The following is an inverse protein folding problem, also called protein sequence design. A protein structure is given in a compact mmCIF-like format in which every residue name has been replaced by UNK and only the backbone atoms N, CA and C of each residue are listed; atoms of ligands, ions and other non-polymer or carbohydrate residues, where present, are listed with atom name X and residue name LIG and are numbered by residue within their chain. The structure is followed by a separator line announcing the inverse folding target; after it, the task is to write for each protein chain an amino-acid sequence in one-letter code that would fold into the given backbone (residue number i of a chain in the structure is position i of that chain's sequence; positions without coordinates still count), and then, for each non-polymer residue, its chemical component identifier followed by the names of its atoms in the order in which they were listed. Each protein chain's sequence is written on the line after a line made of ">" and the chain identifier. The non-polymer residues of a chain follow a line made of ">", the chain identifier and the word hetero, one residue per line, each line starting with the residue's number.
data_IF_642610177527
#
_entry.id   IF_642610177527
#
_cell.length_a   1.000
_cell.length_b   1.000
_cell.length_c   1.000
_cell.angle_alpha   90.00
_cell.angle_beta   90.00
_cell.angle_gamma   90.00
#
_symmetry.space_group_name_H-M   'P 1'
#
loop_
_entity.id
_entity.type
_entity.pdbx_description
1 polymer ?
#
# COMPACT_ATOMS: atom_id res chain seq x y z
N UNK A 1 4.63 -0.07 32.35
CA UNK A 1 3.15 -1.07 32.22
C UNK A 1 2.58 -0.66 31.22
N UNK A 2 2.41 0.79 30.69
CA UNK A 2 1.32 0.63 30.06
C UNK A 2 1.68 0.20 28.64
N UNK A 3 2.89 0.69 27.56
CA UNK A 3 3.34 0.18 26.98
C UNK A 3 3.20 -1.65 26.86
N UNK A 4 3.43 -2.39 27.71
CA UNK A 4 3.08 -3.69 27.92
C UNK A 4 2.03 -4.17 27.94
N UNK A 5 0.99 -3.38 28.13
CA UNK A 5 -1.17 -3.81 27.60
C UNK A 5 -1.31 -3.20 26.52
N UNK A 6 -0.56 -2.45 25.83
CA UNK A 6 -0.60 -1.51 24.42
C UNK A 6 -0.12 -2.92 23.40
N UNK A 7 0.83 -3.60 23.86
CA UNK A 7 1.20 -4.23 22.62
C UNK A 7 0.78 -5.73 22.81
N UNK A 8 0.19 -6.28 24.25
CA UNK A 8 -0.51 -7.35 24.05
C UNK A 8 -2.40 -6.94 23.46
N UNK A 9 -2.63 -5.66 23.21
CA UNK A 9 -3.69 -5.72 22.87
C UNK A 9 -3.56 -5.29 21.13
N UNK A 10 -2.40 -5.22 20.85
CA UNK A 10 -2.08 -5.61 19.06
C UNK A 10 -1.82 -6.82 18.58
N UNK A 11 -1.10 -7.61 19.79
CA UNK A 11 -1.46 -9.16 19.63
C UNK A 11 -2.41 -9.85 19.42
N UNK A 12 -3.64 -9.29 20.22
CA UNK A 12 -4.83 -9.71 20.48
C UNK A 12 -5.79 -9.49 19.08
N UNK A 13 -5.26 -8.39 19.07
CA UNK A 13 -6.05 -7.97 17.67
C UNK A 13 -5.88 -8.32 16.12
N UNK A 14 -4.63 -8.81 16.26
CA UNK A 14 -3.69 -9.21 14.84
C UNK A 14 -4.05 -10.98 14.77
N UNK A 15 -4.19 -11.55 15.96
CA UNK A 15 -4.63 -13.06 16.24
C UNK A 15 -5.50 -13.76 15.59
N UNK A 16 -6.79 -12.87 15.37
CA UNK A 16 -7.66 -13.57 14.59
C UNK A 16 -7.28 -13.85 12.98
N UNK A 17 -6.31 -12.88 12.44
CA UNK A 17 -6.07 -12.41 11.35
C UNK A 17 -4.74 -13.90 10.39
N UNK A 18 -4.05 -13.58 11.91
CA UNK A 18 -2.67 -14.16 11.65
C UNK A 18 -1.90 -15.72 12.15
N UNK A 19 -3.26 -15.62 12.97
CA UNK A 19 -2.92 -16.54 13.72
C UNK A 19 -2.17 -16.52 15.18
N UNK A 20 -1.44 -17.13 16.23
CA UNK A 20 -0.40 -17.38 17.01
C UNK A 20 0.53 -16.89 16.78
N UNK A 21 1.15 -15.37 17.25
CA UNK A 21 2.64 -14.81 16.72
C UNK A 21 3.68 -15.33 17.39
N UNK A 22 3.68 -15.89 18.41
CA UNK A 22 4.34 -16.09 19.24
C UNK A 22 4.77 -17.74 19.39
N UNK A 23 6.59 -17.52 19.82
CA UNK A 23 7.20 -18.96 19.68
C UNK A 23 7.64 -19.55 18.55
N UNK A 24 7.27 -18.61 17.11
CA UNK A 24 7.35 -18.99 15.82
C UNK A 24 9.11 -18.77 15.98
N UNK A 25 9.56 -19.94 15.08
CA UNK A 25 11.05 -20.06 14.98
C UNK A 25 11.46 -19.71 13.82
N UNK A 26 12.53 -18.88 13.36
CA UNK A 26 13.18 -18.04 12.56
C UNK A 26 12.59 -19.06 10.84
N UNK A 27 12.96 -20.27 10.61
CA UNK A 27 12.44 -21.24 9.67
C UNK A 27 10.81 -21.25 9.69
N UNK A 28 10.19 -21.01 10.22
CA UNK A 28 8.84 -21.31 10.22
C UNK A 28 8.11 -19.99 9.70
N UNK A 29 8.99 -18.63 10.14
CA UNK A 29 8.63 -17.20 9.82
C UNK A 29 9.14 -17.27 7.96
N UNK A 30 9.77 -18.03 7.74
CA UNK A 30 10.28 -17.88 6.37
C UNK A 30 9.49 -18.32 5.58
N UNK A 31 9.23 -19.81 5.79
CA UNK A 31 7.76 -20.64 5.16
C UNK A 31 6.42 -19.78 5.46
N UNK A 32 6.25 -19.04 6.18
CA UNK A 32 4.81 -18.77 7.06
C UNK A 32 4.32 -17.84 5.69
N UNK A 33 3.03 -18.43 5.58
CA UNK A 33 2.24 -18.09 4.79
C UNK A 33 1.13 -17.81 5.58
N UNK A 34 0.18 -16.40 5.33
CA UNK A 34 -0.83 -16.01 5.82
C UNK A 34 -1.84 -16.39 5.49
N UNK A 35 -2.87 -17.49 6.19
CA UNK A 35 -4.06 -17.99 6.49
C UNK A 35 -4.76 -18.07 5.37
N UNK A 36 -5.22 -18.79 4.83
CA UNK A 36 -6.31 -18.74 3.35
C UNK A 36 -7.33 -18.16 3.26
N UNK A 37 -7.75 -17.52 4.44
CA UNK A 37 -8.47 -16.33 4.85
C UNK A 37 -8.05 -15.69 5.75
N UNK A 38 -7.05 -15.02 5.97
CA UNK A 38 -6.61 -14.24 7.11
C UNK A 38 -7.83 -13.05 7.84
N UNK A 39 -8.96 -13.25 7.41
CA UNK A 39 -10.17 -12.46 8.20
C UNK A 39 -10.29 -10.42 7.88
N UNK A 40 -9.29 -10.84 7.32
CA UNK A 40 -9.58 -9.19 6.70
C UNK A 40 -10.10 -8.72 6.13
N UNK A 41 -11.50 -9.46 6.01
CA UNK A 41 -12.30 -8.99 5.64
C UNK A 41 -12.74 -8.55 4.27
N UNK A 42 -11.36 -9.53 3.22
CA UNK A 42 -11.38 -8.92 1.87
C UNK A 42 -11.74 -10.45 0.63
N UNK A 43 -12.17 -10.12 -0.26
CA UNK A 43 -11.77 -11.59 -1.35
C UNK A 43 -10.90 -11.99 -1.15
N UNK A 44 -10.67 -13.30 -0.98
CA UNK A 44 -9.22 -13.92 -1.14
C UNK A 44 -8.99 -14.00 -0.07
N UNK A 45 -9.27 -13.34 1.10
CA UNK A 45 -8.59 -12.64 2.24
C UNK A 45 -7.86 -11.52 2.77
N UNK A 46 -7.92 -10.55 1.34
CA UNK A 46 -6.89 -9.50 1.55
C UNK A 46 -7.73 -8.57 1.14
N UNK A 47 -7.66 -7.31 2.26
CA UNK A 47 -8.15 -6.27 1.73
C UNK A 47 -7.30 -4.79 2.36
N UNK A 48 -6.37 -3.95 1.03
CA UNK A 48 -5.40 -3.42 0.83
C UNK A 48 -4.89 -2.49 2.08
N UNK A 49 -6.17 -1.64 2.60
CA UNK A 49 -6.06 -1.24 3.46
C UNK A 49 -5.88 -1.49 5.05
N UNK A 50 -6.34 -2.65 5.39
CA UNK A 50 -5.96 -3.25 6.66
C UNK A 50 -4.53 -3.77 7.19
N UNK A 51 -4.27 -4.48 5.59
CA UNK A 51 -2.75 -4.95 5.27
C UNK A 51 -1.95 -3.90 5.53
N UNK A 52 -1.73 -2.82 4.82
CA UNK A 52 -1.22 -1.44 5.27
C UNK A 52 -1.09 -1.51 6.93
N UNK A 53 -2.07 -1.70 7.18
CA UNK A 53 -1.89 -1.32 9.22
C UNK A 53 -1.12 -2.37 9.97
N UNK A 54 -1.75 -4.01 9.36
CA UNK A 54 -0.93 -4.73 9.40
C UNK A 54 0.36 -5.03 9.29
N UNK A 55 1.20 -4.16 8.49
CA UNK A 55 2.50 -4.18 8.41
C UNK A 55 2.99 -3.06 9.18
N UNK A 56 2.70 -1.94 9.47
CA UNK A 56 2.80 -0.93 10.91
C UNK A 56 2.69 -2.17 11.61
N UNK A 57 1.66 -2.90 11.92
CA UNK A 57 1.70 -3.64 13.54
C UNK A 57 3.10 -4.66 13.54
N UNK A 58 3.24 -5.06 12.45
CA UNK A 58 4.46 -6.26 12.58
C UNK A 58 5.83 -5.12 12.99
N UNK A 59 5.72 -4.13 12.04
CA UNK A 59 7.31 -3.03 12.11
C UNK A 59 7.19 -3.00 13.54
N UNK A 60 6.11 -2.01 14.30
CA UNK A 60 6.11 -1.99 15.40
C UNK A 60 6.09 -2.88 16.53
N UNK A 61 6.03 -4.68 16.37
CA UNK A 61 5.90 -5.26 17.33
C UNK A 61 7.26 -5.81 17.36
N UNK A 62 8.39 -5.61 15.63
CA UNK A 62 9.83 -5.89 15.68
C UNK A 62 10.50 -5.30 16.85
N UNK A 63 10.46 -4.19 17.09
CA UNK A 63 10.57 -2.99 17.67
C UNK A 63 10.79 -3.29 19.19
N UNK A 64 9.24 -3.18 19.51
CA UNK A 64 8.81 -3.16 21.01
C UNK A 64 9.19 -4.80 21.69
N UNK A 65 9.09 -5.61 20.68
CA UNK A 65 10.02 -6.74 21.41
C UNK A 65 11.07 -7.11 20.94
N UNK A 66 12.00 -5.73 20.11
CA UNK A 66 13.31 -6.47 19.97
C UNK A 66 13.96 -8.09 19.16
N UNK A 67 12.47 -8.06 18.25
CA UNK A 67 12.43 -9.53 17.68
C UNK A 67 12.70 -9.60 16.48
N UNK A 68 13.77 -10.02 15.28
CA UNK A 68 13.79 -9.69 13.93
C UNK A 68 12.31 -10.47 13.30
N UNK A 69 12.00 -11.53 14.42
CA UNK A 69 10.72 -12.29 13.86
C UNK A 69 10.09 -11.68 12.68
N UNK A 70 9.62 -10.64 13.44
CA UNK A 70 8.21 -9.90 13.00
C UNK A 70 8.25 -8.83 11.45
N UNK A 71 9.70 -8.79 11.23
CA UNK A 71 10.47 -8.21 10.07
C UNK A 71 10.38 -9.21 9.33
N UNK A 72 10.44 -10.75 9.29
CA UNK A 72 10.56 -11.84 8.63
C UNK A 72 9.08 -12.04 8.36
N UNK A 73 8.32 -12.12 8.63
CA UNK A 73 6.52 -12.08 8.85
C UNK A 73 5.67 -10.87 8.19
N UNK A 74 6.72 -9.77 8.45
CA UNK A 74 5.56 -8.75 7.36
C UNK A 74 6.20 -8.82 5.99
N UNK A 75 7.98 -9.18 6.07
CA UNK A 75 8.04 -9.39 4.39
C UNK A 75 7.06 -10.39 3.76
N UNK A 76 7.23 -11.80 4.47
CA UNK A 76 5.86 -12.44 4.18
C UNK A 76 4.50 -12.09 3.68
N UNK A 77 3.96 -10.97 4.75
CA UNK A 77 2.59 -10.55 4.57
C UNK A 77 2.72 -9.67 3.36
N UNK A 78 3.79 -8.88 2.98
CA UNK A 78 3.98 -8.13 1.44
C UNK A 78 3.62 -8.71 0.52
N UNK A 79 4.73 -9.44 0.48
CA UNK A 79 4.94 -10.66 -0.73
C UNK A 79 3.34 -11.28 -0.85
N UNK A 80 2.64 -11.76 -0.04
CA UNK A 80 1.27 -12.57 0.02
C UNK A 80 0.34 -11.21 -0.84
N UNK A 81 0.41 -10.14 -0.08
CA UNK A 81 -0.70 -8.95 -0.54
C UNK A 81 -0.23 -8.57 -1.81
N UNK A 82 0.79 -9.21 -2.15
CA UNK A 82 1.74 -8.25 -4.09
C UNK A 82 0.78 -9.75 -4.77
N UNK A 83 0.97 -10.99 -4.60
CA UNK A 83 0.41 -12.73 -5.47
C UNK A 83 -0.72 -11.96 -5.80
N UNK A 84 -1.58 -12.03 -4.51
CA UNK A 84 -3.03 -11.67 -4.70
C UNK A 84 -3.83 -10.65 -5.72
N UNK A 85 -3.56 -9.39 -5.12
CA UNK A 85 -3.72 -7.92 -5.26
C UNK A 85 -3.67 -7.52 -6.58
N UNK A 86 -2.54 -7.61 -7.14
CA UNK A 86 -1.39 -7.52 -8.10
C UNK A 86 -2.13 -8.18 -9.16
N UNK A 87 -2.93 -9.33 -9.11
CA UNK A 87 -3.41 -10.19 -10.25
C UNK A 87 -5.02 -9.60 -10.22
N UNK A 88 -5.41 -10.25 -11.20
CA UNK A 88 -7.09 -10.38 -12.05
C UNK A 88 -8.05 -10.87 -10.45
N UNK A 89 -9.38 -10.64 -10.69
CA UNK A 89 -9.93 -11.24 -9.44
C UNK A 89 -9.98 -12.89 -9.16
N UNK A 90 -10.12 -13.39 -10.32
CA UNK A 90 -9.94 -14.73 -10.85
C UNK A 90 -8.94 -15.23 -10.58
N UNK A 91 -7.60 -14.36 -10.53
CA UNK A 91 -5.94 -14.98 -10.46
C UNK A 91 -5.76 -15.44 -11.09
N UNK A 92 -5.99 -15.20 -12.78
CA UNK A 92 -5.65 -16.12 -14.05
C UNK A 92 -4.48 -14.80 -14.52
N UNK A 93 -4.61 -13.55 -14.40
CA UNK A 93 -3.22 -12.96 -14.63
C UNK A 93 -3.08 -11.57 -14.19
N UNK A 94 -1.68 -10.93 -14.00
CA UNK A 94 -1.38 -10.28 -13.42
C UNK A 94 -2.42 -9.06 -14.07
N UNK A 95 -2.62 -7.58 -13.01
CA UNK A 95 -3.03 -6.54 -13.64
C UNK A 95 -2.06 -6.21 -14.97
N UNK A 96 -2.80 -5.39 -16.19
CA UNK A 96 -2.46 -4.78 -16.97
C UNK A 96 -1.31 -3.47 -16.99
N UNK A 97 -0.46 -4.21 -17.33
CA UNK A 97 1.00 -3.48 -17.58
C UNK A 97 2.12 -3.92 -16.74
N UNK A 98 1.71 -4.69 -15.57
CA UNK A 98 2.61 -5.47 -14.41
C UNK A 98 3.27 -6.44 -14.91
N UNK A 99 4.54 -6.47 -14.96
CA UNK A 99 5.80 -7.80 -15.20
C UNK A 99 6.58 -8.21 -14.21
N UNK A 100 7.15 -9.06 -14.34
CA UNK A 100 8.27 -9.29 -13.51
C UNK A 100 9.25 -8.48 -12.47
N UNK A 101 9.45 -7.33 -13.57
CA UNK A 101 10.79 -6.45 -12.92
C UNK A 101 9.73 -5.29 -12.45
N UNK A 102 8.20 -5.10 -13.20
CA UNK A 102 7.55 -3.96 -12.32
C UNK A 102 6.53 -4.77 -11.67
N UNK A 103 6.20 -5.10 -11.03
CA UNK A 103 4.93 -5.75 -10.84
C UNK A 103 4.05 -4.99 -9.78
N UNK A 104 4.23 -3.72 -9.62
CA UNK A 104 3.14 -2.68 -9.59
C UNK A 104 2.63 -1.41 -10.43
N UNK A 105 3.30 -1.85 -11.90
CA UNK A 105 2.76 -1.30 -12.79
C UNK A 105 1.05 -1.53 -13.56
N UNK A 106 0.38 -2.36 -12.76
CA UNK A 106 -0.82 -2.23 -13.36
C UNK A 106 -1.31 -2.05 -11.58
N UNK A 107 -0.94 -1.29 -11.13
CA UNK A 107 -1.46 -1.06 -9.38
C UNK A 107 -1.88 -1.78 -8.68
N UNK A 108 -2.91 -1.62 -7.95
CA UNK A 108 -3.41 -2.68 -6.61
C UNK A 108 -5.01 -2.95 -6.91
N UNK A 109 -5.37 -4.01 -6.92
CA UNK A 109 -6.60 -3.86 -6.20
C UNK A 109 -6.88 -3.86 -4.66
N UNK A 110 -8.46 -3.35 -4.14
CA UNK A 110 -8.34 -2.80 -2.92
C UNK A 110 -9.01 -3.93 -1.77
N UNK A 111 -9.28 -5.07 -2.98
CA UNK A 111 -9.70 -6.53 -2.62
C UNK A 111 -10.93 -6.36 -2.01
N UNK A 112 -12.00 -5.58 -2.28
CA UNK A 112 -13.57 -5.58 -2.01
C UNK A 112 -14.39 -7.36 -2.47
N UNK A 113 -14.94 -8.03 -1.17
CA UNK A 113 -15.83 -8.90 -1.85
C UNK A 113 -17.08 -8.53 -2.88
N UNK A 114 -17.30 -7.53 -3.41
CA UNK A 114 -18.01 -7.41 -4.87
C UNK A 114 -17.35 -6.76 -5.82
N UNK A 115 -17.64 -7.26 -7.04
CA UNK A 115 -17.23 -7.01 -8.09
C UNK A 115 -17.51 -6.04 -9.10
N UNK A 116 -18.55 -5.92 -8.58
CA UNK A 116 -19.02 -4.44 -8.94
C UNK A 116 -20.13 -3.44 -8.35
N UNK A 117 -20.63 -2.01 -8.95
CA UNK A 117 -21.31 -1.07 -7.90
C UNK A 117 -20.21 -0.23 -7.47
N UNK A 118 -20.68 0.81 -6.90
CA UNK A 118 -20.16 1.93 -6.56
C UNK A 118 -19.00 1.48 -5.30
N UNK A 119 -19.35 0.74 -4.46
CA UNK A 119 -18.45 0.37 -3.34
C UNK A 119 -17.70 -1.43 -3.98
N UNK A 120 -17.86 -1.30 -5.47
CA UNK A 120 -17.05 -2.77 -5.55
C UNK A 120 -15.59 -2.82 -5.86
N UNK A 121 -15.07 -4.02 -6.00
CA UNK A 121 -13.47 -3.82 -6.51
C UNK A 121 -13.28 -2.39 -7.42
N UNK A 122 -11.73 -2.38 -7.01
CA UNK A 122 -11.44 -0.91 -8.22
C UNK A 122 -10.13 -0.93 -7.70
N UNK A 123 -9.33 0.12 -7.96
CA UNK A 123 -8.01 0.58 -7.09
C UNK A 123 -8.66 2.05 -6.41
N UNK A 124 -8.72 2.25 -5.57
CA UNK A 124 -9.07 2.77 -4.11
C UNK A 124 -7.82 4.14 -4.18
N UNK A 125 -7.79 5.52 -4.38
CA UNK A 125 -6.69 6.30 -4.31
C UNK A 125 -5.65 6.23 -2.47
N UNK A 126 -7.17 6.96 -1.47
CA UNK A 126 -6.65 6.35 -0.11
C UNK A 126 -6.21 5.54 0.04
N UNK A 127 -6.57 4.01 -0.22
CA UNK A 127 -5.66 2.54 -0.14
C UNK A 127 -4.61 2.20 0.02
N UNK A 128 -4.49 2.63 -1.66
CA UNK A 128 -2.71 2.79 -2.46
C UNK A 128 -2.12 3.68 -1.43
N UNK A 129 -2.40 4.98 -1.86
CA UNK A 129 -1.55 6.06 -0.73
C UNK A 129 -0.96 5.58 0.77
N UNK A 130 -1.88 4.62 1.23
CA UNK A 130 -1.53 4.16 2.79
C UNK A 130 -0.85 3.00 2.44
N UNK A 131 -0.54 1.87 2.04
CA UNK A 131 -0.08 0.95 1.31
C UNK A 131 1.52 1.39 0.75
N UNK A 132 2.06 2.40 0.18
CA UNK A 132 2.75 3.23 -0.01
C UNK A 132 3.39 3.80 1.56
N UNK A 133 3.30 3.86 1.89
CA UNK A 133 2.95 4.19 3.31
C UNK A 133 3.69 3.01 3.88
N UNK A 134 2.96 2.11 3.91
CA UNK A 134 3.55 1.07 4.86
C UNK A 134 4.69 0.16 4.10
N UNK A 135 4.58 0.24 2.78
CA UNK A 135 6.34 -0.03 2.23
C UNK A 135 7.03 0.74 2.07
N UNK A 136 7.18 1.92 2.73
CA UNK A 136 8.15 3.35 2.97
C UNK A 136 8.53 2.83 4.45
N UNK A 137 7.42 2.58 5.27
CA UNK A 137 8.17 2.52 6.59
C UNK A 137 8.84 0.76 6.53
N UNK A 138 8.22 0.17 6.06
CA UNK A 138 9.11 -1.09 5.57
C UNK A 138 10.33 -1.28 5.42
N UNK A 139 10.66 -0.23 4.54
CA UNK A 139 12.04 0.00 3.60
C UNK A 139 12.79 0.43 4.78
N UNK A 140 12.47 1.68 6.09
CA UNK A 140 13.32 2.12 6.64
C UNK A 140 13.66 1.07 8.09
N UNK A 141 12.68 0.62 8.34
CA UNK A 141 12.81 -0.99 8.96
C UNK A 141 13.67 -1.95 8.95
N UNK A 142 13.79 -2.46 7.63
CA UNK A 142 15.10 -3.36 7.32
C UNK A 142 15.92 -2.83 6.35
N UNK A 143 16.37 -1.43 6.04
CA UNK A 143 16.91 -0.78 5.52
C UNK A 143 17.20 -2.01 4.33
N UNK A 144 16.16 -2.02 3.43
CA UNK A 144 15.82 -2.50 1.97
C UNK A 144 15.33 -1.65 1.12
N UNK A 145 16.09 -1.13 0.23
CA UNK A 145 15.43 -0.13 -0.98
C UNK A 145 14.95 -0.58 -1.66
N UNK A 146 14.73 -1.49 -1.99
CA UNK A 146 13.39 -2.40 -3.08
C UNK A 146 11.87 -2.15 -2.24
N UNK A 147 11.50 -2.40 -0.95
CA UNK A 147 10.38 -1.61 -0.36
C UNK A 147 9.96 -0.15 -0.99
N UNK A 148 10.76 0.77 -0.92
CA UNK A 148 10.37 2.26 -1.41
C UNK A 148 10.65 2.46 -2.66
N UNK A 149 11.37 1.44 -3.71
CA UNK A 149 10.89 1.18 -4.70
C UNK A 149 9.62 0.78 -5.47
N UNK A 150 8.99 0.11 -4.56
CA UNK A 150 7.47 -0.65 -4.80
C UNK A 150 6.96 0.32 -5.18
N UNK A 151 6.81 1.76 -3.46
CA UNK A 151 5.67 1.98 -3.13
C UNK A 151 6.05 3.60 -4.46
N UNK A 152 6.83 4.19 -4.90
CA UNK A 152 8.07 4.66 -5.70
C UNK A 152 6.79 4.35 -7.10
N UNK A 153 7.07 3.40 -7.85
CA UNK A 153 6.95 2.50 -8.60
C UNK A 153 5.30 2.59 -8.72
N UNK A 154 4.73 1.84 -7.80
CA UNK A 154 2.91 2.23 -7.43
C UNK A 154 2.64 3.27 -7.30
N UNK A 155 3.16 4.38 -6.97
CA UNK A 155 3.41 5.98 -6.88
C UNK A 155 3.06 6.61 -8.90
N UNK A 156 4.35 6.46 -8.76
CA UNK A 156 4.45 6.40 -10.75
C UNK A 156 3.07 6.29 -11.27
N UNK A 157 3.08 4.57 -11.13
CA UNK A 157 1.94 4.15 -12.06
C UNK A 157 0.41 4.47 -11.76
N UNK A 158 0.36 4.94 -10.57
CA UNK A 158 -1.10 5.09 -10.59
C UNK A 158 -1.70 6.63 -10.86
N UNK A 159 -0.96 8.08 -10.42
CA UNK A 159 -0.53 9.16 -10.86
C UNK A 159 -1.56 9.68 -11.73
N UNK A 160 -1.23 9.49 -13.17
CA UNK A 160 -1.44 9.90 -14.16
C UNK A 160 -3.23 9.58 -14.25
N UNK A 161 -3.81 8.24 -13.65
CA UNK A 161 -5.13 7.56 -13.44
C UNK A 161 -5.74 8.55 -12.38
N UNK A 162 -5.30 8.88 -11.42
CA UNK A 162 -6.40 9.65 -10.32
C UNK A 162 -6.07 11.07 -10.38
N UNK A 163 -4.75 11.56 -10.90
CA UNK A 163 -4.82 13.28 -10.68
C UNK A 163 -5.25 13.28 -12.86
N UNK A 164 -5.81 13.94 -13.02
CA UNK A 164 -6.59 14.41 -14.13
C UNK A 164 -6.31 16.01 -14.70
N UNK A 165 -6.16 16.50 -15.90
CA UNK A 165 -6.69 17.27 -16.14
C UNK A 165 -7.93 17.92 -16.11
N UNK A 166 -8.68 19.03 -15.60
CA UNK A 166 -10.10 19.34 -15.23
C UNK A 166 -10.22 19.83 -17.05
N UNK A 167 -11.44 19.00 -17.92
CA UNK A 167 -11.79 19.60 -19.29
C UNK A 167 -12.37 20.54 -19.44
N UNK A 168 -12.00 21.43 -20.19
CA UNK A 168 -12.29 22.78 -20.27
C UNK A 168 -11.94 24.05 -19.49
N UNK A 169 -10.74 24.12 -18.40
CA UNK A 169 -10.37 24.79 -17.42
C UNK A 169 -8.62 24.43 -17.35
N UNK A 170 -8.47 25.64 -16.81
CA UNK A 170 -6.75 25.29 -16.80
C UNK A 170 -7.10 24.94 -15.06
N UNK A 171 -5.77 23.74 -14.91
CA UNK A 171 -5.92 23.03 -13.85
C UNK A 171 -6.12 21.61 -13.34
N UNK A 172 -5.35 20.88 -12.16
CA UNK A 172 -5.80 19.86 -12.27
C UNK A 172 -7.11 19.67 -11.85
N UNK A 173 -7.35 17.57 -11.28
CA UNK A 173 -8.72 17.02 -10.15
C UNK A 173 -7.83 16.23 -9.84
N UNK A 174 -8.55 15.59 -9.00
CA UNK A 174 -7.87 14.07 -8.45
C UNK A 174 -9.76 13.21 -8.64
N UNK A 175 -9.40 12.37 -8.84
CA UNK A 175 -10.31 11.04 -8.33
C UNK A 175 -10.28 10.17 -7.57
N UNK A 176 -11.15 9.50 -6.79
CA UNK A 176 -11.22 9.06 -5.33
C UNK A 176 -10.99 7.49 -5.84
N UNK A 177 -11.27 7.02 -6.96
CA UNK A 177 -11.66 5.60 -7.33
C UNK A 177 -11.38 5.27 -8.69
N UNK A 178 -10.91 4.43 -9.52
CA UNK A 178 -10.50 3.76 -10.56
C UNK A 178 -11.06 2.41 -10.81
N UNK A 179 -11.31 1.66 -12.51
CA UNK A 179 -11.25 0.17 -12.76
C UNK A 179 -10.31 -0.39 -12.30
N UNK A 180 -10.29 -1.28 -12.15
CA UNK A 180 -9.01 -2.09 -11.95
C UNK A 180 -8.25 -1.96 -12.95
N UNK A 181 -8.01 -2.23 -14.37
CA UNK A 181 -7.62 -1.68 -15.62
C UNK A 181 -6.72 -0.33 -15.49
N UNK A 182 -7.13 0.41 -14.56
CA UNK A 182 -7.21 1.96 -14.55
C UNK A 182 -7.65 2.74 -15.82
N UNK A 183 -8.57 2.15 -17.04
CA UNK A 183 -9.08 2.68 -17.63
C UNK A 183 -10.17 3.82 -17.49
N UNK A 184 -11.03 3.86 -16.53
CA UNK A 184 -12.36 4.13 -16.35
C UNK A 184 -12.61 4.70 -14.76
N UNK A 185 -12.74 6.04 -14.56
CA UNK A 185 -12.96 7.02 -13.25
C UNK A 185 -14.29 6.28 -13.06
N UNK A 186 -14.05 5.71 -11.81
CA UNK A 186 -15.30 5.01 -10.67
C UNK A 186 -16.16 6.00 -10.09
N UNK A 187 -15.61 6.84 -9.28
CA UNK A 187 -15.92 7.81 -8.57
C UNK A 187 -14.94 9.07 -8.54
N UNK A 188 -15.15 9.75 -9.36
CA UNK A 188 -15.26 11.15 -10.08
C UNK A 188 -15.11 12.82 -9.18
N UNK A 189 -15.10 12.18 -7.14
CA UNK A 189 -14.77 13.12 -6.16
C UNK A 189 -13.55 12.69 -5.60
N UNK A 190 -13.08 13.57 -4.76
CA UNK A 190 -11.43 13.31 -4.03
C UNK A 190 -11.78 13.44 -2.51
N UNK A 191 -11.51 13.15 -1.53
CA UNK A 191 -11.64 12.86 0.03
C UNK A 191 -10.88 13.87 0.42
N UNK A 192 -11.38 14.49 1.20
CA UNK A 192 -11.10 16.34 1.89
C UNK A 192 -9.71 15.98 1.80
N UNK A 193 -8.80 14.96 2.35
CA UNK A 193 -7.41 15.19 2.31
C UNK A 193 -6.61 14.02 1.52
N UNK A 194 -7.55 13.56 0.65
CA UNK A 194 -6.57 12.87 -0.40
C UNK A 194 -4.93 13.81 -0.63
N UNK A 195 -5.77 14.85 -0.93
CA UNK A 195 -4.35 15.53 -1.87
C UNK A 195 -3.27 15.79 -1.01
N UNK A 196 -3.30 16.16 0.40
CA UNK A 196 -2.36 16.48 1.35
C UNK A 196 -2.07 15.30 2.10
N UNK A 197 -2.30 14.59 2.20
CA UNK A 197 -1.94 12.79 2.63
C UNK A 197 -1.09 12.66 1.45
N UNK A 198 -1.55 12.68 0.09
CA UNK A 198 -0.81 12.32 -0.86
C UNK A 198 0.82 12.72 -1.60
N UNK A 199 0.75 14.51 -0.96
CA UNK A 199 1.58 15.20 -1.34
C UNK A 199 2.79 14.96 -0.57
N UNK A 200 2.52 14.21 0.89
CA UNK A 200 3.01 13.75 2.12
C UNK A 200 3.98 12.71 1.92
N UNK A 201 3.03 11.59 1.03
CA UNK A 201 3.02 10.14 1.05
C UNK A 201 4.47 10.17 0.05
N UNK A 202 4.51 10.97 -1.54
CA UNK A 202 5.08 11.44 -2.11
C UNK A 202 6.79 11.84 -2.07
N UNK A 203 6.57 12.82 -0.70
CA UNK A 203 7.78 13.23 -0.32
C UNK A 203 8.60 12.26 0.65
N UNK A 204 7.58 11.30 1.22
CA UNK A 204 8.16 10.73 2.33
C UNK A 204 9.31 9.23 1.62
N UNK A 205 8.48 8.59 0.11
CA UNK A 205 9.40 8.14 -0.98
C UNK A 205 10.30 8.67 -1.13
N UNK A 206 10.28 9.90 -2.00
CA UNK A 206 11.26 11.04 -2.55
C UNK A 206 12.43 10.87 -1.43
N UNK A 207 12.24 11.35 0.25
CA UNK A 207 13.39 11.28 1.14
C UNK A 207 13.61 10.28 1.30
N UNK A 208 12.79 9.11 1.26
CA UNK A 208 14.13 7.70 1.90
C UNK A 208 14.54 7.20 0.44
N UNK A 209 13.99 7.28 -0.83
CA UNK A 209 14.86 7.36 -1.75
C UNK A 209 16.24 8.23 -1.60
N UNK A 210 16.43 9.83 -1.44
CA UNK A 210 17.54 9.93 -0.96
C UNK A 210 18.42 9.45 -0.23
N UNK A 211 18.15 8.75 0.54
CA UNK A 211 18.80 8.22 1.83
C UNK A 211 19.50 6.78 1.70
N UNK A 212 18.31 5.68 0.80
CA UNK A 212 18.70 4.24 0.66
C UNK A 212 19.36 4.27 -0.70
N UNK A 213 18.95 4.85 -1.79
CA UNK A 213 19.74 4.61 -3.50
C UNK A 213 20.64 5.24 -3.58
N UNK A 214 21.10 4.57 -4.51
CA UNK A 214 22.63 4.98 -4.86
C UNK A 214 22.87 5.11 -6.89
N UNK A 215 22.74 5.59 -7.09
CA UNK A 215 22.78 7.83 -6.92
C UNK A 215 21.93 7.98 -6.27
N UNK A 216 22.01 8.89 -5.27
CA UNK A 216 19.95 9.66 -4.83
C UNK A 216 19.34 9.72 -6.17
N UNK A 217 17.90 9.35 -6.23
CA UNK A 217 17.46 9.76 -7.37
C UNK A 217 15.84 10.53 -7.11
N UNK A 218 16.14 11.72 -7.81
CA UNK A 218 14.47 12.59 -8.59
C UNK A 218 13.54 11.28 -8.53
N UNK A 219 13.13 10.38 -7.75
CA UNK A 219 11.79 9.56 -8.05
C UNK A 219 10.22 9.86 -8.41
N UNK A 220 9.89 11.01 -7.92
CA UNK A 220 8.83 11.39 -7.81
C UNK A 220 8.05 13.02 -8.18
N UNK A 221 9.56 13.89 -8.54
CA UNK A 221 9.57 15.23 -8.70
C UNK A 221 8.01 15.54 -9.50
N UNK A 222 7.53 15.41 -10.66
CA UNK A 222 6.87 15.73 -11.46
C UNK A 222 4.79 15.42 -10.28
N UNK A 223 5.42 14.58 -10.25
CA UNK A 223 3.75 14.17 -9.06
C UNK A 223 3.96 14.66 -8.02
N UNK A 224 5.12 15.34 -7.67
CA UNK A 224 5.12 16.08 -6.07
C UNK A 224 4.38 17.68 -6.61
N UNK A 225 4.90 18.06 -8.00
CA UNK A 225 4.39 19.12 -8.32
C UNK A 225 3.19 19.32 -8.49
N UNK A 226 2.52 18.35 -9.16
CA UNK A 226 1.43 18.31 -9.43
C UNK A 226 0.59 18.35 -8.38
N UNK A 227 0.66 17.69 -7.25
CA UNK A 227 0.33 17.69 -5.78
C UNK A 227 0.23 19.63 -5.05
N UNK A 228 1.62 19.81 -5.51
CA UNK A 228 1.66 21.26 -5.10
C UNK A 228 0.14 22.38 -5.56
N UNK A 229 0.19 21.69 -6.48
CA UNK A 229 -0.97 22.91 -7.62
C UNK A 229 -2.02 22.03 -7.44
N UNK A 230 -2.19 20.96 -6.63
CA UNK A 230 -3.43 20.62 -6.59
C UNK A 230 -3.75 21.24 -5.17
N UNK A 231 -3.30 21.40 -4.07
CA UNK A 231 -3.19 21.89 -2.71
C UNK A 231 -3.60 23.01 -2.64
N UNK A 232 -2.91 23.97 -3.68
CA UNK A 232 -3.03 25.62 -4.38
C UNK A 232 -4.27 26.03 -4.64
N UNK A 233 -5.60 24.99 -4.86
CA UNK A 233 -6.87 25.57 -5.09
C UNK A 233 -7.82 26.17 -4.53
N UNK A 234 -8.46 27.14 -4.83
CA UNK A 234 -9.41 27.47 -3.77
C UNK A 234 -10.67 26.82 -3.85
N UNK A 235 -11.33 26.40 -2.67
CA UNK A 235 -12.31 25.64 -2.30
C UNK A 235 -13.45 25.86 -2.82
#
# INVERSE_FOLDING_TARGET
>A
MASAINIQRVKEATRPVYGPLEGISEDAARTWVPLDKPGAGGHRGWYLWADAFDVINFITLSKEKSSPIYLILVKRLVSAVHDVLRSTRDGSARLPGATDDEPLKGGLRIGKMDAHGGDGVGQYRHCLTLWMFALNRLALATCEKVYNQLGAELAKTIHPHFVKHREGADGLRMVWKISTDMKTVLVPSEGHLDTATGFIIYRLLERVAGLLYEPPSGVLIDEISDYRQLMSREG
#
